data_IF_291015120237
#
_entry.id   IF_291015120237
#
_cell.length_a   1.000
_cell.length_b   1.000
_cell.length_c   1.000
_cell.angle_alpha   90.00
_cell.angle_beta   90.00
_cell.angle_gamma   90.00
#
_symmetry.space_group_name_H-M   'P 1'
#
loop_
_entity.id
_entity.type
_entity.pdbx_description
1 polymer ?
#
# COMPACT_ATOMS: atom_id res chain seq x y z
N UNK A 1 19.66 3.47 7.24
CA UNK A 1 19.55 2.56 8.68
C UNK A 1 17.92 2.84 8.50
N UNK A 2 17.73 1.29 8.62
CA UNK A 2 16.09 0.84 8.71
C UNK A 2 16.03 0.45 9.83
N UNK A 3 15.22 1.35 10.58
CA UNK A 3 14.81 0.89 11.90
C UNK A 3 13.22 0.92 12.13
N UNK A 4 12.89 -0.42 12.06
CA UNK A 4 11.44 -0.18 11.93
C UNK A 4 10.62 -1.98 12.02
N UNK A 5 11.43 -3.27 11.93
CA UNK A 5 10.47 -4.42 11.45
C UNK A 5 10.32 -4.92 12.70
N UNK A 6 10.45 -4.27 14.32
CA UNK A 6 10.00 -4.77 15.12
C UNK A 6 8.74 -4.90 16.14
N UNK A 7 8.05 -3.96 15.36
CA UNK A 7 6.74 -4.10 15.73
C UNK A 7 5.82 -4.71 15.53
N UNK A 8 5.73 -5.14 14.47
CA UNK A 8 4.43 -5.96 13.56
C UNK A 8 5.05 -7.51 14.13
N UNK A 9 6.38 -8.22 14.92
CA UNK A 9 6.60 -9.22 14.86
C UNK A 9 6.00 -9.28 16.15
N UNK A 10 6.42 -8.62 17.34
CA UNK A 10 5.46 -8.56 18.54
C UNK A 10 3.98 -8.56 18.69
N UNK A 11 3.60 -8.23 18.10
CA UNK A 11 2.01 -7.91 17.65
C UNK A 11 1.52 -9.09 17.26
N UNK A 12 1.80 -9.88 16.04
CA UNK A 12 1.90 -11.04 15.78
C UNK A 12 1.99 -11.67 16.70
N UNK A 13 2.71 -12.43 17.29
CA UNK A 13 2.97 -12.97 18.20
C UNK A 13 1.70 -13.36 19.41
N UNK A 14 1.61 -12.15 19.80
CA UNK A 14 0.67 -11.75 20.84
C UNK A 14 -0.54 -12.23 20.61
N UNK A 15 -1.12 -11.77 19.07
CA UNK A 15 -2.72 -12.32 18.90
C UNK A 15 -2.74 -13.82 18.42
N UNK A 16 -1.71 -14.50 18.06
CA UNK A 16 -1.52 -15.79 18.00
C UNK A 16 -1.57 -16.58 19.33
N UNK A 17 -0.77 -16.04 20.18
CA UNK A 17 -1.01 -16.93 21.42
C UNK A 17 -2.14 -16.12 21.72
N UNK A 18 -3.32 -15.38 21.87
CA UNK A 18 -4.54 -14.89 22.65
C UNK A 18 -5.10 -16.35 21.67
N UNK A 19 -4.58 -16.33 20.37
CA UNK A 19 -5.81 -17.50 19.93
C UNK A 19 -5.86 -18.65 19.95
N UNK A 20 -4.73 -19.07 20.65
CA UNK A 20 -4.52 -20.49 21.16
C UNK A 20 -4.61 -20.81 22.44
N UNK A 21 -4.13 -19.44 23.54
CA UNK A 21 -4.70 -19.83 24.64
C UNK A 21 -5.90 -19.14 25.54
N UNK A 22 -6.62 -18.13 24.50
CA UNK A 22 -7.96 -18.07 25.38
C UNK A 22 -8.91 -19.12 25.10
N UNK A 23 -10.43 -18.98 26.17
CA UNK A 23 -11.87 -19.52 26.31
C UNK A 23 -12.30 -18.24 25.41
N UNK A 24 -13.59 -18.91 25.13
CA UNK A 24 -14.68 -18.23 24.49
C UNK A 24 -14.32 -17.04 23.27
N UNK A 25 -14.68 -15.91 23.44
CA UNK A 25 -15.19 -14.70 22.78
C UNK A 25 -13.38 -14.37 22.36
N UNK A 26 -12.81 -14.34 23.76
CA UNK A 26 -11.60 -13.96 23.26
C UNK A 26 -10.24 -14.59 22.07
N UNK A 27 -10.76 -15.88 21.93
CA UNK A 27 -10.32 -16.58 20.86
C UNK A 27 -10.68 -15.84 19.05
N UNK A 28 -12.01 -16.04 18.75
CA UNK A 28 -12.38 -15.38 17.93
C UNK A 28 -11.86 -14.18 17.64
N UNK A 29 -11.69 -12.99 18.74
CA UNK A 29 -10.73 -11.71 18.47
C UNK A 29 -9.42 -12.08 18.02
N UNK A 30 -9.05 -13.14 18.81
CA UNK A 30 -7.48 -13.51 18.69
C UNK A 30 -6.99 -14.04 16.80
N UNK A 31 -8.07 -14.48 16.50
CA UNK A 31 -8.18 -15.54 14.61
C UNK A 31 -8.17 -14.40 14.10
N UNK A 32 -9.02 -13.34 14.45
CA UNK A 32 -9.73 -12.27 13.46
C UNK A 32 -8.51 -11.39 13.10
N UNK A 33 -7.74 -10.89 14.73
CA UNK A 33 -6.71 -10.36 14.46
C UNK A 33 -5.24 -11.21 13.64
N UNK A 34 -5.13 -12.33 13.87
CA UNK A 34 -4.53 -13.16 12.97
C UNK A 34 -4.82 -13.18 11.31
N UNK A 35 -5.48 -13.24 11.05
CA UNK A 35 -6.02 -13.30 9.34
C UNK A 35 -5.64 -11.82 9.05
N UNK A 36 -6.58 -10.73 9.47
CA UNK A 36 -5.97 -9.35 9.16
C UNK A 36 -4.56 -9.53 9.18
N UNK A 37 -3.29 -9.45 9.97
CA UNK A 37 -2.26 -9.28 9.91
C UNK A 37 -1.68 -9.98 9.29
N UNK A 38 -2.08 -11.08 9.02
CA UNK A 38 -0.97 -11.91 8.11
C UNK A 38 -1.60 -11.42 6.62
N UNK A 39 -3.10 -10.91 6.29
CA UNK A 39 -3.39 -11.03 5.03
C UNK A 39 -2.61 -8.67 4.84
N UNK A 40 -2.50 -8.11 5.84
CA UNK A 40 -1.69 -7.26 5.61
C UNK A 40 -0.34 -6.90 5.66
N UNK A 41 0.14 -8.40 6.16
CA UNK A 41 1.58 -8.59 6.27
C UNK A 41 2.51 -8.90 5.05
N UNK A 42 1.67 -9.65 4.43
CA UNK A 42 1.53 -11.01 2.89
C UNK A 42 1.39 -9.95 1.62
N UNK A 43 0.17 -9.01 1.49
CA UNK A 43 0.39 -7.79 0.82
C UNK A 43 1.68 -6.90 0.81
N UNK A 44 2.07 -6.69 2.13
CA UNK A 44 3.10 -5.98 1.74
C UNK A 44 4.56 -6.28 1.37
N UNK A 45 4.68 -7.93 1.79
CA UNK A 45 5.99 -8.61 1.76
C UNK A 45 5.68 -8.62 0.25
N UNK A 46 4.74 -8.99 -0.64
CA UNK A 46 4.35 -9.36 -1.75
C UNK A 46 4.64 -7.94 -2.75
N UNK A 47 3.90 -6.85 -2.31
CA UNK A 47 4.62 -5.89 -3.32
C UNK A 47 6.14 -5.20 -2.86
N UNK A 48 6.86 -5.67 -2.02
CA UNK A 48 8.46 -5.35 -1.82
C UNK A 48 9.36 -6.20 -2.85
N UNK A 49 8.25 -7.89 -2.83
CA UNK A 49 9.27 -8.70 -3.61
C UNK A 49 8.98 -8.79 -5.09
N UNK A 50 7.90 -8.19 -5.25
CA UNK A 50 7.31 -8.49 -6.92
C UNK A 50 8.22 -8.39 -7.57
N UNK A 51 8.49 -8.93 -9.09
CA UNK A 51 9.39 -9.25 -9.86
C UNK A 51 9.21 -8.13 -10.35
N UNK A 52 9.95 -6.59 -10.74
CA UNK A 52 9.84 -5.47 -11.40
C UNK A 52 9.11 -5.38 -12.66
N UNK A 53 9.37 -6.36 -13.45
CA UNK A 53 8.66 -6.58 -14.95
C UNK A 53 7.55 -6.48 -15.23
N UNK A 54 6.52 -7.20 -13.93
CA UNK A 54 5.07 -7.33 -13.70
C UNK A 54 4.69 -6.47 -13.07
N UNK A 55 5.94 -5.72 -12.24
CA UNK A 55 5.79 -4.11 -11.63
C UNK A 55 5.38 -3.14 -12.59
N UNK A 56 6.11 -2.91 -13.63
CA UNK A 56 6.67 -1.87 -14.79
C UNK A 56 4.84 -1.87 -15.39
N UNK A 57 4.61 -3.31 -16.22
CA UNK A 57 2.89 -2.87 -17.09
C UNK A 57 2.23 -2.14 -16.22
N UNK A 58 1.65 -3.43 -14.88
CA UNK A 58 0.87 -3.03 -13.89
C UNK A 58 0.47 -1.37 -13.35
N UNK A 59 2.09 -1.24 -13.62
CA UNK A 59 2.25 0.66 -13.25
C UNK A 59 1.90 1.68 -14.21
N UNK A 60 2.50 0.86 -15.64
CA UNK A 60 1.82 1.67 -16.97
C UNK A 60 0.67 2.01 -17.14
N UNK A 61 -0.36 0.70 -17.03
CA UNK A 61 -1.51 0.59 -17.11
C UNK A 61 -2.93 1.82 -15.89
N UNK A 62 -2.01 1.77 -14.98
CA UNK A 62 -2.68 2.20 -14.06
C UNK A 62 -2.75 4.12 -13.96
N UNK A 63 -1.33 3.94 -14.15
CA UNK A 63 -0.92 5.52 -14.64
C UNK A 63 -1.20 6.30 -16.30
N UNK A 64 -1.64 5.15 -17.00
CA UNK A 64 -3.27 5.99 -18.12
C UNK A 64 -4.17 6.22 -17.65
N UNK A 65 -4.60 5.42 -16.48
CA UNK A 65 -5.80 5.85 -16.04
C UNK A 65 -6.17 6.90 -14.99
N UNK A 66 -5.50 7.52 -14.70
CA UNK A 66 -5.29 8.53 -14.15
C UNK A 66 -5.22 7.66 -12.63
N UNK A 67 -4.62 7.04 -12.41
CA UNK A 67 -4.29 5.92 -10.79
C UNK A 67 -3.44 5.74 -10.27
N UNK A 68 -3.07 5.63 -9.03
CA UNK A 68 -1.77 5.48 -8.66
C UNK A 68 -1.03 4.17 -8.99
N UNK A 69 -0.30 4.19 -9.36
CA UNK A 69 0.76 2.77 -9.93
C UNK A 69 0.99 1.85 -8.53
N UNK A 70 1.08 2.42 -7.51
CA UNK A 70 1.20 1.78 -5.75
C UNK A 70 0.08 1.27 -5.14
N UNK A 71 -0.82 2.27 -5.19
CA UNK A 71 -1.81 1.76 -4.46
C UNK A 71 -3.53 1.37 -5.05
N UNK A 72 -3.80 1.75 -6.42
CA UNK A 72 -4.26 2.09 -7.46
C UNK A 72 -5.45 3.69 -6.96
N UNK A 73 -5.34 3.59 -6.01
CA UNK A 73 -6.71 5.65 -5.74
C UNK A 73 -6.27 6.37 -7.02
N UNK A 74 -7.35 6.76 -7.41
CA UNK A 74 -7.48 7.93 -8.39
C UNK A 74 -6.37 9.23 -7.46
N UNK A 75 -6.10 9.47 -9.06
CA UNK A 75 -4.97 10.67 -8.65
C UNK A 75 -5.27 11.70 -9.67
N UNK A 76 -6.02 11.87 -10.43
CA UNK A 76 -6.11 12.58 -11.60
C UNK A 76 -6.43 14.00 -11.64
N UNK A 77 -7.33 14.21 -10.43
CA UNK A 77 -7.85 15.31 -9.82
C UNK A 77 -6.83 16.12 -8.79
N UNK A 78 -5.72 15.66 -8.49
CA UNK A 78 -4.51 16.15 -7.59
C UNK A 78 -4.08 17.48 -7.58
N UNK A 79 -4.32 17.96 -6.75
CA UNK A 79 -2.76 19.38 -7.13
C UNK A 79 -1.56 18.81 -7.31
N UNK A 80 -0.90 19.60 -8.14
CA UNK A 80 0.92 19.41 -8.65
C UNK A 80 0.96 20.12 -7.66
N UNK A 81 2.70 19.28 -6.83
CA UNK A 81 3.45 19.88 -6.63
C UNK A 81 4.28 21.19 -7.52
N UNK A 82 4.81 22.04 -6.82
CA UNK A 82 5.56 22.95 -7.50
C UNK A 82 6.78 22.32 -8.31
N UNK A 83 6.67 21.19 -8.57
CA UNK A 83 7.77 20.84 -9.02
C UNK A 83 7.25 19.38 -10.29
N UNK A 84 5.93 19.60 -10.58
CA UNK A 84 5.49 18.69 -11.82
C UNK A 84 4.95 17.79 -10.95
N UNK A 85 5.31 17.17 -9.96
CA UNK A 85 4.75 15.97 -9.41
C UNK A 85 3.54 15.72 -8.40
N UNK A 86 2.96 14.83 -8.97
CA UNK A 86 1.51 14.36 -7.93
C UNK A 86 2.01 13.53 -7.22
N UNK A 87 1.75 13.98 -5.64
CA UNK A 87 1.64 13.24 -4.73
C UNK A 87 0.33 11.87 -4.04
N UNK A 88 0.27 10.86 -4.50
CA UNK A 88 -0.82 10.05 -3.47
C UNK A 88 -0.70 10.43 -1.98
N UNK A 89 -2.29 10.40 -1.32
CA UNK A 89 -2.37 10.79 -0.12
C UNK A 89 -2.67 9.46 0.49
N UNK A 90 -2.88 8.66 -0.21
CA UNK A 90 -2.84 7.20 0.81
C UNK A 90 -1.37 6.76 1.03
N UNK A 91 -1.18 6.33 0.11
CA UNK A 91 0.45 5.61 -0.15
C UNK A 91 1.81 6.14 0.07
N UNK A 92 1.01 7.65 -0.56
CA UNK A 92 2.67 8.70 -0.76
C UNK A 92 3.67 8.72 -1.34
N UNK A 93 3.23 7.95 -2.39
CA UNK A 93 3.96 7.80 -3.78
C UNK A 93 3.75 9.00 -4.59
N UNK A 94 4.78 9.67 -4.81
CA UNK A 94 4.98 10.78 -6.06
C UNK A 94 5.40 10.19 -7.56
N UNK A 95 4.27 10.87 -8.45
CA UNK A 95 4.75 10.93 -9.79
C UNK A 95 5.21 11.80 -10.71
N UNK A 96 5.57 11.56 -11.64
CA UNK A 96 5.75 13.04 -12.48
C UNK A 96 4.91 13.03 -13.84
N UNK A 97 3.97 14.51 -13.62
CA UNK A 97 2.98 14.31 -14.87
C UNK A 97 3.47 14.27 -16.08
N UNK A 98 4.59 14.75 -16.51
CA UNK A 98 4.60 14.64 -17.85
C UNK A 98 5.23 13.33 -18.42
N UNK A 99 5.36 12.56 -17.69
CA UNK A 99 5.53 10.63 -17.90
C UNK A 99 4.61 10.26 -17.67
N UNK A 100 3.20 10.59 -17.23
CA UNK A 100 2.00 10.05 -17.22
C UNK A 100 1.35 10.14 -19.06
N UNK A 101 1.81 11.35 -19.93
CA UNK A 101 1.38 10.68 -21.25
C UNK A 101 0.10 12.25 -21.52
N UNK A 102 0.27 13.02 -20.33
CA UNK A 102 -0.71 14.66 -20.92
C UNK A 102 -1.90 15.08 -20.57
N UNK A 103 -2.49 13.87 -20.15
CA UNK A 103 -3.86 14.50 -19.51
C UNK A 103 -3.86 14.47 -18.34
N UNK A 104 -3.46 15.80 -17.59
CA UNK A 104 -4.10 16.37 -16.35
C UNK A 104 -4.19 18.17 -16.99
N UNK A 105 -5.65 18.40 -16.78
CA UNK A 105 -6.00 19.75 -17.25
C UNK A 105 -5.66 20.94 -16.38
N UNK A 106 -5.10 21.79 -17.03
CA UNK A 106 -4.66 23.15 -16.57
C UNK A 106 -5.72 24.01 -15.76
N UNK A 107 -6.63 23.70 -15.42
CA UNK A 107 -7.61 24.25 -14.83
C UNK A 107 -6.82 25.20 -14.04
N UNK A 108 -6.73 26.57 -14.04
CA UNK A 108 -6.56 27.93 -13.28
C UNK A 108 -7.86 28.06 -12.84
#
# INVERSE_FOLDING_TARGET
MARGSGVGFTAAIIAISLAFLGDGPVRMLGIAAAIVGVGYGGARLMRLTWPSRWRRETVATRLTRGDCGACGLHIEDMPRDGNGCVRCPDCGATWLVDRLGGRVDDGW
#
